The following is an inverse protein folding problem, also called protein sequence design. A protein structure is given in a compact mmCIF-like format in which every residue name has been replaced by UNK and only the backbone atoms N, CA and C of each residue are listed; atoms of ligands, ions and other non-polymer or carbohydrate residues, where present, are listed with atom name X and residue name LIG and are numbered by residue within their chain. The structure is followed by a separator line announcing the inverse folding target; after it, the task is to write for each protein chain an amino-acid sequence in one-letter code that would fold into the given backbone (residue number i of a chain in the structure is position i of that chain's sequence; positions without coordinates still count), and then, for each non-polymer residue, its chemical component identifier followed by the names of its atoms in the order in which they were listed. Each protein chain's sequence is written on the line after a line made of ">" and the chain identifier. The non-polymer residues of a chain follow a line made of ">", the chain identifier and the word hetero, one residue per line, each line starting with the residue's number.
data_IF_935444069503
#
_entry.id   IF_935444069503
#
_cell.length_a   1.000
_cell.length_b   1.000
_cell.length_c   1.000
_cell.angle_alpha   90.00
_cell.angle_beta   90.00
_cell.angle_gamma   90.00
#
_symmetry.space_group_name_H-M   'P 1'
#
loop_
_entity.id
_entity.type
_entity.pdbx_description
1 polymer ?
#
# COMPACT_ATOMS: atom_id res chain seq x y z
N UNK A 1 15.74 -22.08 14.37
CA UNK A 1 16.85 -21.41 13.60
C UNK A 1 16.44 -20.52 12.68
N UNK A 2 16.74 -19.67 12.42
CA UNK A 2 16.29 -18.16 11.31
C UNK A 2 17.32 -18.65 10.46
N UNK A 3 18.03 -18.85 9.84
CA UNK A 3 18.82 -18.79 8.44
C UNK A 3 18.64 -17.72 7.64
N UNK A 4 19.97 -16.86 7.42
CA UNK A 4 20.24 -15.83 6.49
C UNK A 4 20.23 -16.52 5.37
N UNK A 5 19.13 -15.48 4.42
CA UNK A 5 19.44 -16.25 3.34
C UNK A 5 19.57 -15.18 2.21
N UNK A 6 20.32 -14.78 1.17
CA UNK A 6 19.87 -14.33 0.03
C UNK A 6 18.75 -13.90 -0.26
N UNK A 7 18.19 -12.67 -0.91
CA UNK A 7 17.57 -12.46 -1.54
C UNK A 7 17.30 -11.19 -2.54
N UNK A 8 16.11 -11.28 -3.47
CA UNK A 8 16.45 -10.19 -4.94
C UNK A 8 14.66 -9.47 -4.86
N UNK A 9 14.86 -8.22 -4.53
CA UNK A 9 13.62 -7.64 -4.79
C UNK A 9 13.52 -6.68 -6.35
N UNK A 10 12.48 -6.69 -6.84
CA UNK A 10 12.29 -6.25 -8.35
C UNK A 10 11.05 -5.02 -8.14
N UNK A 11 11.45 -3.85 -8.86
CA UNK A 11 10.19 -2.78 -8.25
C UNK A 11 9.85 -2.17 -9.95
N UNK A 12 8.84 -2.21 -10.08
CA UNK A 12 8.00 -1.58 -11.16
C UNK A 12 7.66 -0.08 -10.79
N UNK A 13 7.65 0.89 -11.57
CA UNK A 13 7.23 2.33 -11.20
C UNK A 13 6.34 2.57 -12.55
N UNK A 14 5.40 3.11 -12.26
CA UNK A 14 4.28 3.82 -13.52
C UNK A 14 5.10 5.61 -13.65
N UNK A 15 4.57 6.18 -14.64
CA UNK A 15 5.54 7.85 -14.96
C UNK A 15 5.27 8.64 -14.25
N UNK A 16 4.43 8.55 -13.40
CA UNK A 16 4.28 8.83 -11.99
C UNK A 16 5.42 8.97 -11.02
N UNK A 17 6.39 8.27 -11.01
CA UNK A 17 6.91 7.30 -9.86
C UNK A 17 6.05 7.00 -8.55
N UNK A 18 5.31 6.12 -8.83
CA UNK A 18 4.56 5.85 -8.10
C UNK A 18 4.91 3.99 -7.92
N UNK A 19 5.32 3.48 -6.69
CA UNK A 19 5.96 2.21 -6.82
C UNK A 19 4.17 1.43 -7.23
N UNK A 20 4.17 0.34 -8.17
CA UNK A 20 3.34 -0.11 -8.91
C UNK A 20 3.46 -2.03 -8.52
N UNK A 21 4.46 -2.41 -8.23
CA UNK A 21 4.41 -3.58 -8.24
C UNK A 21 5.90 -3.49 -7.27
N UNK A 22 5.93 -4.74 -6.19
CA UNK A 22 7.20 -5.30 -5.46
C UNK A 22 7.18 -6.99 -5.79
N UNK A 23 8.17 -7.36 -6.14
CA UNK A 23 8.45 -8.71 -6.27
C UNK A 23 9.67 -8.79 -5.82
N UNK A 24 9.26 -10.02 -4.85
CA UNK A 24 10.30 -10.45 -4.03
C UNK A 24 10.71 -11.93 -3.89
N UNK A 25 12.10 -12.34 -4.42
CA UNK A 25 12.39 -13.61 -4.56
C UNK A 25 13.82 -13.80 -3.58
N UNK A 26 13.16 -15.07 -2.61
CA UNK A 26 14.23 -15.63 -1.84
C UNK A 26 14.69 -17.00 -2.34
N UNK A 27 15.64 -18.11 -1.55
CA UNK A 27 15.14 -19.47 -1.97
C UNK A 27 13.89 -19.96 -0.54
N UNK A 28 13.56 -19.13 0.42
CA UNK A 28 12.83 -19.96 1.24
C UNK A 28 11.18 -19.55 0.50
N UNK A 29 10.53 -18.47 -0.13
CA UNK A 29 9.94 -17.55 0.09
C UNK A 29 10.24 -17.32 -1.70
N UNK A 30 9.04 -16.63 -2.16
CA UNK A 30 8.74 -15.79 -3.41
C UNK A 30 7.29 -15.29 -2.83
N UNK A 31 7.12 -13.86 -2.93
CA UNK A 31 5.59 -13.33 -2.99
C UNK A 31 5.76 -12.01 -3.95
N UNK A 32 4.52 -11.50 -3.96
CA UNK A 32 4.41 -10.43 -4.94
C UNK A 32 3.41 -9.45 -4.42
N UNK A 33 3.48 -8.14 -4.17
CA UNK A 33 2.88 -6.89 -3.83
C UNK A 33 2.71 -6.71 -4.84
N UNK A 34 1.24 -5.83 -5.28
CA UNK A 34 0.07 -5.08 -6.27
C UNK A 34 0.02 -4.35 -5.76
N UNK A 35 0.34 -2.42 -5.98
CA UNK A 35 -0.44 -1.11 -6.03
C UNK A 35 -1.22 -0.72 -7.09
N UNK A 36 -2.85 -0.96 -6.82
CA UNK A 36 -3.24 -0.33 -7.72
C UNK A 36 -3.48 1.45 -7.86
N UNK A 37 -2.74 2.20 -8.51
CA UNK A 37 -2.67 3.36 -8.74
C UNK A 37 -4.18 4.20 -9.35
N UNK A 38 -4.51 5.22 -8.66
CA UNK A 38 -5.85 5.80 -9.51
C UNK A 38 -5.08 6.75 -10.54
N UNK A 39 -5.66 7.10 -11.30
CA UNK A 39 -5.77 7.21 -13.03
C UNK A 39 -5.74 8.57 -12.97
N UNK A 40 -5.63 9.57 -12.24
CA UNK A 40 -5.60 10.82 -12.04
C UNK A 40 -4.82 11.56 -10.87
N UNK A 41 -4.06 10.70 -9.64
CA UNK A 41 -3.49 11.23 -8.40
C UNK A 41 -2.30 10.14 -8.24
N UNK A 42 -1.92 10.77 -7.58
CA UNK A 42 -0.80 9.57 -6.40
C UNK A 42 -1.61 9.08 -5.39
N UNK A 43 -2.46 8.42 -5.64
CA UNK A 43 -3.02 7.49 -3.82
C UNK A 43 -3.42 6.20 -4.46
N UNK A 44 -2.58 4.97 -3.99
CA UNK A 44 -2.81 3.64 -4.67
C UNK A 44 -3.13 2.93 -3.18
N UNK A 45 -3.68 1.67 -3.66
CA UNK A 45 -4.06 0.58 -2.66
C UNK A 45 -3.18 -0.54 -2.87
N UNK A 46 -3.06 -1.78 -2.12
CA UNK A 46 -3.14 -2.88 -2.76
C UNK A 46 -4.22 -3.67 -3.10
N UNK A 47 -5.35 -3.39 -2.73
CA UNK A 47 -6.75 -3.74 -3.54
C UNK A 47 -7.24 -3.47 -4.47
N UNK A 48 -8.35 -3.99 -5.11
CA UNK A 48 -9.12 -3.28 -6.17
C UNK A 48 -9.37 -2.07 -5.85
N UNK A 49 -9.14 -0.94 -6.66
CA UNK A 49 -9.13 0.90 -6.31
C UNK A 49 -10.75 0.80 -5.72
N UNK A 50 -11.10 1.57 -4.97
CA UNK A 50 -12.54 1.78 -4.44
C UNK A 50 -12.34 3.39 -4.63
N UNK A 51 -13.46 4.21 -4.94
CA UNK A 51 -13.93 5.63 -4.75
C UNK A 51 -14.02 6.29 -3.21
N UNK A 52 -14.10 5.47 -2.50
CA UNK A 52 -13.70 5.47 -1.54
C UNK A 52 -12.94 5.09 -0.45
N UNK A 53 -11.73 4.66 -0.69
CA UNK A 53 -10.09 4.10 -0.03
C UNK A 53 -9.80 5.43 0.78
N UNK A 54 -9.95 6.66 0.41
CA UNK A 54 -9.97 7.99 1.27
C UNK A 54 -10.78 9.25 1.18
N UNK A 55 -10.51 9.81 2.22
CA UNK A 55 -11.52 11.38 2.25
C UNK A 55 -10.75 12.21 0.86
N UNK A 56 -11.77 13.65 1.17
CA UNK A 56 -11.59 14.48 0.64
C UNK A 56 -10.25 15.35 0.34
N UNK A 57 -9.62 15.08 1.83
CA UNK A 57 -8.16 15.72 1.96
C UNK A 57 -6.93 14.61 1.60
N UNK A 58 -7.22 13.48 1.68
CA UNK A 58 -6.06 12.81 1.09
C UNK A 58 -5.42 11.63 1.89
N UNK A 59 -6.44 11.20 2.98
CA UNK A 59 -5.91 10.76 3.70
C UNK A 59 -6.72 9.07 3.64
N UNK A 60 -6.27 8.09 4.07
CA UNK A 60 -6.30 6.91 3.71
C UNK A 60 -7.84 6.62 4.86
N UNK A 61 -9.03 6.04 4.44
CA UNK A 61 -9.96 5.64 5.23
C UNK A 61 -9.48 4.24 5.80
N UNK A 62 -9.37 3.48 5.05
CA UNK A 62 -9.43 1.56 5.50
C UNK A 62 -7.82 1.52 5.31
N UNK A 63 -7.56 0.42 6.22
CA UNK A 63 -6.36 -0.44 5.75
C UNK A 63 -6.84 -2.04 5.66
N UNK A 64 -6.67 -2.13 4.19
CA UNK A 64 -7.14 -3.69 4.21
C UNK A 64 -6.59 -4.47 5.13
N UNK A 65 -7.98 -5.55 5.47
CA UNK A 65 -7.86 -6.57 6.78
C UNK A 65 -7.19 -5.99 8.15
N UNK A 66 -7.42 -4.74 8.29
CA UNK A 66 -6.91 -4.71 9.48
C UNK A 66 -8.01 -3.30 10.57
N UNK A 67 -8.40 -2.84 9.42
CA UNK A 67 -9.77 -1.32 10.03
C UNK A 67 -9.80 -0.34 9.19
N UNK A 68 -10.58 0.74 10.41
CA UNK A 68 -10.71 1.99 9.61
C UNK A 68 -9.95 3.13 10.22
N UNK A 69 -9.19 3.85 9.39
CA UNK A 69 -8.59 5.16 9.89
C UNK A 69 -9.58 6.32 10.57
N UNK A 70 -9.12 6.84 12.03
CA UNK A 70 -9.93 8.30 11.76
C UNK A 70 -9.19 9.32 11.79
N UNK A 71 -9.42 10.57 11.11
CA UNK A 71 -8.50 11.51 11.21
C UNK A 71 -8.52 12.77 12.03
N UNK A 72 -8.02 13.40 12.15
CA UNK A 72 -8.16 14.54 12.78
C UNK A 72 -8.47 15.66 11.88
N UNK A 73 -9.37 16.82 11.93
CA UNK A 73 -9.52 17.85 11.01
C UNK A 73 -8.24 18.24 10.15
N UNK A 74 -6.99 18.69 11.17
CA UNK A 74 -5.79 18.72 10.66
C UNK A 74 -5.04 17.74 10.06
N UNK A 75 -5.71 16.65 9.22
CA UNK A 75 -4.85 15.77 8.45
C UNK A 75 -4.03 14.81 9.68
N UNK A 76 -4.16 14.92 10.92
CA UNK A 76 -3.20 13.95 11.82
C UNK A 76 -4.14 12.36 12.03
N UNK A 77 -3.61 11.34 12.10
CA UNK A 77 -3.85 10.13 12.24
C UNK A 77 -4.84 10.03 13.98
N UNK A 78 -5.84 10.12 14.18
CA UNK A 78 -6.47 10.16 15.57
C UNK A 78 -6.64 8.89 16.07
N UNK A 79 -7.38 7.81 15.53
CA UNK A 79 -7.59 6.32 16.44
C UNK A 79 -7.60 5.42 14.66
N UNK A 80 -6.99 4.00 15.17
CA UNK A 80 -7.67 2.77 14.04
C UNK A 80 -8.44 2.09 14.96
N UNK A 81 -9.56 1.74 14.03
CA UNK A 81 -10.71 1.00 14.66
C UNK A 81 -10.86 -0.63 13.68
N UNK A 82 -10.40 -1.62 14.98
CA UNK A 82 -10.41 -2.71 13.87
C UNK A 82 -11.72 -3.57 14.10
#
# INVERSE_FOLDING_TARGET
>A
MVTLEFYQQTYAYDTGNNLTSLSHQAHSSAWQQTLTIHPNNNRGTETQQSTSDFDANGNLLTLNNIGTLHWHYNNTLNQLTK
#
